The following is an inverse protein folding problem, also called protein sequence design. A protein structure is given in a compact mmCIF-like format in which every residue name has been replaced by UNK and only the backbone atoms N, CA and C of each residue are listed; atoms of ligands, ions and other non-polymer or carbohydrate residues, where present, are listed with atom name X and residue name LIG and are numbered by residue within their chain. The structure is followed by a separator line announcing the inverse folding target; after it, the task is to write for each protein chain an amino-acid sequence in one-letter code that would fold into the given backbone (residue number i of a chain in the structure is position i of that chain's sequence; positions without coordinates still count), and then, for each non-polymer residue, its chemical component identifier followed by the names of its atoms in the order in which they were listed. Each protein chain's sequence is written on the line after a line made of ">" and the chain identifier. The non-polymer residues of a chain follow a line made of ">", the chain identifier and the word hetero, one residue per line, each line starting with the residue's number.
data_IF_631266110251
#
_entry.id   IF_631266110251
#
_cell.length_a   1.000
_cell.length_b   1.000
_cell.length_c   1.000
_cell.angle_alpha   90.00
_cell.angle_beta   90.00
_cell.angle_gamma   90.00
#
_symmetry.space_group_name_H-M   'P 1'
#
loop_
_entity.id
_entity.type
_entity.pdbx_description
1 polymer ?
#
# COMPACT_ATOMS: atom_id res chain seq x y z
N UNK A 1 -31.22 -31.35 15.90
CA UNK A 1 -31.16 -29.99 15.38
C UNK A 1 -29.86 -29.73 15.48
N UNK A 2 -28.96 -30.35 14.86
CA UNK A 2 -27.31 -30.40 14.67
C UNK A 2 -26.92 -28.63 14.24
N UNK A 3 -26.55 -27.73 14.76
CA UNK A 3 -25.49 -26.44 14.39
C UNK A 3 -24.39 -27.21 13.95
N UNK A 4 -24.78 -26.58 12.87
CA UNK A 4 -23.12 -27.25 11.68
C UNK A 4 -22.01 -26.05 12.53
N UNK A 5 -20.98 -26.41 12.82
CA UNK A 5 -19.70 -26.17 13.17
C UNK A 5 -19.70 -25.56 11.96
N UNK A 6 -19.95 -24.22 11.75
CA UNK A 6 -18.94 -23.63 9.88
C UNK A 6 -17.64 -23.76 10.82
N UNK A 7 -16.22 -24.22 9.22
CA UNK A 7 -15.07 -24.10 10.10
C UNK A 7 -14.28 -22.67 10.39
N UNK A 8 -13.76 -22.68 11.78
CA UNK A 8 -13.55 -21.51 12.17
C UNK A 8 -12.40 -20.43 11.49
N UNK A 9 -13.18 -20.02 10.34
CA UNK A 9 -12.53 -19.05 9.47
C UNK A 9 -12.26 -18.08 9.31
N UNK A 10 -12.26 -17.37 10.67
CA UNK A 10 -13.26 -15.87 11.03
C UNK A 10 -12.44 -15.36 11.78
N UNK A 11 -10.84 -15.70 11.72
CA UNK A 11 -9.72 -15.08 12.62
C UNK A 11 -8.26 -15.07 11.53
N UNK A 12 -8.59 -13.67 10.02
CA UNK A 12 -7.45 -14.12 9.40
C UNK A 12 -6.93 -12.41 9.05
N UNK A 13 -7.56 -11.38 10.28
CA UNK A 13 -6.88 -10.11 9.77
C UNK A 13 -5.56 -9.97 10.01
N UNK A 14 -5.37 -10.42 11.32
CA UNK A 14 -3.62 -10.55 11.67
C UNK A 14 -3.06 -11.30 11.06
N UNK A 15 -3.41 -12.26 10.42
CA UNK A 15 -2.57 -12.94 9.26
C UNK A 15 -2.36 -12.50 8.01
N UNK A 16 -3.12 -11.27 7.71
CA UNK A 16 -2.63 -10.35 6.44
C UNK A 16 -1.53 -9.13 6.96
N UNK A 17 -2.11 -8.50 7.93
CA UNK A 17 -1.23 -8.00 8.20
C UNK A 17 0.38 -8.27 8.51
N UNK A 18 0.46 -9.33 9.00
CA UNK A 18 2.09 -10.07 9.18
C UNK A 18 2.45 -10.51 7.70
N UNK A 19 1.66 -10.86 7.34
CA UNK A 19 2.18 -11.11 5.83
C UNK A 19 2.89 -9.72 4.69
N UNK A 20 1.82 -8.89 4.79
CA UNK A 20 2.42 -7.83 4.70
C UNK A 20 3.50 -7.54 5.02
N UNK A 21 3.55 -7.11 6.01
CA UNK A 21 5.03 -6.67 6.67
C UNK A 21 6.15 -7.89 6.16
N UNK A 22 5.79 -9.21 6.17
CA UNK A 22 7.13 -9.78 5.18
C UNK A 22 7.44 -9.61 4.53
N UNK A 23 6.26 -9.30 3.21
CA UNK A 23 6.56 -8.54 1.79
C UNK A 23 7.85 -7.61 2.21
N UNK A 24 7.35 -6.54 2.91
CA UNK A 24 7.76 -5.26 3.21
C UNK A 24 9.39 -5.60 3.52
N UNK A 25 9.56 -6.44 4.58
CA UNK A 25 10.99 -6.80 4.82
C UNK A 25 11.52 -7.37 3.54
N UNK A 26 10.93 -8.07 3.09
CA UNK A 26 11.54 -9.22 1.64
C UNK A 26 11.89 -8.07 0.78
N UNK A 27 11.32 -6.87 0.45
CA UNK A 27 11.97 -5.87 -0.58
C UNK A 27 13.27 -4.90 0.22
N UNK A 28 13.55 -4.90 1.30
CA UNK A 28 14.54 -4.03 2.12
C UNK A 28 16.06 -4.34 1.34
N UNK A 29 16.17 -5.55 0.80
CA UNK A 29 17.44 -6.20 0.07
C UNK A 29 17.57 -5.04 -1.33
N UNK A 30 15.97 -5.49 -2.11
CA UNK A 30 15.88 -4.50 -3.33
C UNK A 30 16.47 -3.19 -2.73
N UNK A 31 15.41 -2.40 -2.29
CA UNK A 31 15.78 -1.07 -1.74
C UNK A 31 17.45 -0.84 -1.37
N UNK A 32 17.98 -1.27 -0.69
CA UNK A 32 19.44 -0.85 -0.37
C UNK A 32 20.03 -1.57 -1.68
N UNK A 33 20.01 -2.14 -2.33
CA UNK A 33 21.19 -2.05 -3.94
C UNK A 33 20.15 -1.09 -4.32
N UNK A 34 19.03 -0.21 -4.46
CA UNK A 34 18.72 0.74 -5.59
C UNK A 34 19.04 1.97 -5.18
N UNK A 35 19.29 1.73 -3.41
CA UNK A 35 20.02 3.03 -3.14
C UNK A 35 21.85 3.36 -3.40
N UNK A 36 21.90 1.94 -3.51
CA UNK A 36 23.57 2.01 -3.24
C UNK A 36 24.19 2.47 -4.76
N UNK A 37 23.24 2.17 -6.28
CA UNK A 37 23.20 2.58 -7.41
C UNK A 37 22.99 3.93 -7.45
N UNK A 38 21.79 4.17 -6.76
CA UNK A 38 20.75 5.45 -6.92
C UNK A 38 20.91 6.68 -6.36
N UNK A 39 21.73 6.26 -5.20
CA UNK A 39 21.95 7.18 -4.04
C UNK A 39 20.57 7.87 -2.99
N UNK A 40 20.83 8.74 -2.16
CA UNK A 40 19.74 9.05 -1.41
C UNK A 40 18.40 8.95 -1.93
N UNK A 41 18.73 9.69 -2.85
CA UNK A 41 17.12 10.00 -3.56
C UNK A 41 15.64 9.24 -3.47
N UNK A 42 16.26 7.72 -3.67
CA UNK A 42 15.52 6.60 -3.32
C UNK A 42 15.26 6.47 -2.46
N UNK A 43 15.59 7.04 -1.38
CA UNK A 43 14.81 7.28 -0.26
C UNK A 43 13.85 8.07 0.32
N UNK A 44 13.96 9.21 -0.24
CA UNK A 44 13.24 10.24 -0.42
C UNK A 44 12.18 9.86 -1.18
N UNK A 45 12.46 9.59 -2.01
CA UNK A 45 10.84 9.10 -3.16
C UNK A 45 10.08 7.93 -2.37
N UNK A 46 10.75 7.01 -1.40
CA UNK A 46 9.76 6.33 -0.94
C UNK A 46 9.09 6.91 0.37
N UNK A 47 9.99 7.95 1.06
CA UNK A 47 9.42 8.52 2.42
C UNK A 47 7.89 9.33 1.66
N UNK A 48 8.54 9.96 0.25
CA UNK A 48 7.32 10.99 -0.04
C UNK A 48 6.19 10.03 -0.34
N UNK A 49 6.32 8.77 -1.80
CA UNK A 49 5.24 7.74 -1.34
C UNK A 49 4.38 8.03 -0.18
N UNK A 50 5.10 6.78 0.33
CA UNK A 50 4.79 6.10 1.51
C UNK A 50 3.81 7.20 2.75
N UNK A 51 4.24 8.91 2.42
CA UNK A 51 3.43 9.53 3.87
C UNK A 51 2.24 10.33 2.59
N UNK A 52 2.75 10.54 1.61
CA UNK A 52 1.35 10.93 0.59
C UNK A 52 0.44 9.53 0.63
N UNK A 53 0.53 8.92 0.36
CA UNK A 53 -0.34 7.40 0.63
C UNK A 53 -0.92 7.15 2.04
N UNK A 54 -0.20 7.58 3.10
CA UNK A 54 -0.87 7.20 4.77
C UNK A 54 -1.95 8.78 4.53
N UNK A 55 -1.72 9.77 4.14
CA UNK A 55 -2.40 11.33 4.02
C UNK A 55 -3.62 10.77 3.34
N UNK A 56 -3.52 10.45 2.59
CA UNK A 56 -4.74 10.03 1.31
C UNK A 56 -5.81 9.25 1.74
N UNK A 57 -5.23 7.83 2.41
CA UNK A 57 -5.90 6.49 3.47
C UNK A 57 -6.60 7.07 4.60
N UNK A 58 -5.84 7.85 5.42
CA UNK A 58 -6.55 8.54 6.55
C UNK A 58 -7.66 9.66 6.10
N UNK A 59 -7.33 10.42 4.90
CA UNK A 59 -8.39 11.10 4.46
C UNK A 59 -9.38 10.69 3.73
N UNK A 60 -9.62 9.53 3.35
CA UNK A 60 -10.60 8.91 2.42
C UNK A 60 -11.51 7.76 3.64
N UNK A 61 -10.65 7.41 4.63
CA UNK A 61 -10.79 6.79 6.40
C UNK A 61 -12.27 7.49 6.74
N UNK A 62 -11.14 8.89 6.85
CA UNK A 62 -12.43 9.96 7.15
C UNK A 62 -13.71 10.31 6.53
N UNK A 63 -13.26 10.71 5.76
CA UNK A 63 -14.06 11.16 5.11
C UNK A 63 -15.57 9.83 4.94
N UNK A 64 -15.26 8.77 4.87
CA UNK A 64 -16.05 7.36 5.27
C UNK A 64 -16.39 6.74 6.18
N UNK A 65 -16.52 7.41 7.56
CA UNK A 65 -16.39 7.40 8.94
C UNK A 65 -16.84 5.87 9.06
N UNK A 66 -15.17 5.20 8.49
CA UNK A 66 -14.65 3.82 8.70
C UNK A 66 -13.82 3.99 10.03
N UNK A 67 -13.60 2.28 10.51
CA UNK A 67 -12.74 1.98 11.94
C UNK A 67 -11.17 2.58 11.53
N UNK A 68 -10.89 3.71 11.52
CA UNK A 68 -9.56 4.74 11.42
C UNK A 68 -8.50 3.58 11.42
N UNK A 69 -8.25 2.60 12.86
CA UNK A 69 -6.83 1.66 12.79
C UNK A 69 -7.44 0.75 12.25
N UNK A 70 -8.06 -0.07 11.71
CA UNK A 70 -8.10 -1.26 11.40
C UNK A 70 -7.06 -1.01 9.69
N UNK A 71 -7.99 0.30 9.13
CA UNK A 71 -7.47 0.59 7.77
C UNK A 71 -5.99 1.19 7.52
N UNK A 72 -5.37 1.55 8.88
CA UNK A 72 -4.07 1.88 8.74
C UNK A 72 -3.27 0.86 9.74
N UNK A 73 -3.50 0.24 9.98
CA UNK A 73 -3.04 -0.92 10.87
C UNK A 73 -2.56 -2.31 9.71
N UNK A 74 -3.37 -2.42 8.51
CA UNK A 74 -3.08 -3.77 8.09
C UNK A 74 -1.67 -3.43 7.21
N UNK A 75 -1.33 -2.25 6.54
CA UNK A 75 0.40 -2.06 6.50
C UNK A 75 0.30 -1.89 4.26
N UNK A 76 -1.42 -2.32 4.06
CA UNK A 76 -1.20 -2.39 3.03
C UNK A 76 -1.09 -1.25 1.61
N UNK A 77 -1.21 0.34 2.19
CA UNK A 77 -1.03 1.56 1.48
C UNK A 77 0.53 1.46 1.75
N UNK A 78 0.97 0.96 2.71
CA UNK A 78 2.60 1.53 2.71
C UNK A 78 2.77 0.20 1.54
N UNK A 79 2.37 -0.45 1.45
CA UNK A 79 3.00 -2.20 0.74
C UNK A 79 2.98 -1.14 -0.54
N UNK A 80 1.81 -0.76 -0.79
CA UNK A 80 1.05 -0.17 -2.41
C UNK A 80 2.27 1.08 -2.46
N UNK A 81 2.56 2.11 -1.64
CA UNK A 81 3.81 3.13 -2.19
C UNK A 81 4.75 3.04 -2.58
N UNK A 82 5.23 1.92 -1.29
CA UNK A 82 6.67 1.00 -1.70
C UNK A 82 7.06 0.10 -3.05
N UNK A 83 5.81 -0.16 -3.40
CA UNK A 83 6.00 -1.23 -4.53
C UNK A 83 6.18 -0.13 -5.73
N UNK A 84 4.96 1.02 -5.77
CA UNK A 84 5.42 2.19 -6.33
C UNK A 84 6.55 2.65 -6.55
N UNK A 85 7.18 3.09 -5.51
CA UNK A 85 8.44 3.94 -5.39
C UNK A 85 9.17 3.33 -6.22
N UNK A 86 9.74 1.85 -5.87
CA UNK A 86 10.65 0.62 -6.05
C UNK A 86 10.68 0.65 -7.84
N UNK A 87 8.92 1.03 -8.56
CA UNK A 87 8.76 0.62 -10.31
C UNK A 87 9.15 1.98 -10.54
N UNK A 88 9.39 2.59 -10.21
CA UNK A 88 9.57 4.37 -10.76
C UNK A 88 11.32 4.83 -10.64
N UNK A 89 11.36 5.78 -11.87
CA UNK A 89 12.69 5.38 -12.03
C UNK A 89 13.26 6.18 -10.88
N UNK A 90 14.10 6.57 -9.94
CA UNK A 90 14.43 7.35 -8.63
C UNK A 90 15.22 8.74 -9.52
N UNK A 91 15.33 8.78 -10.61
CA UNK A 91 15.66 10.44 -10.88
C UNK A 91 14.05 10.55 -11.85
N UNK A 92 12.84 9.93 -11.61
CA UNK A 92 11.75 10.45 -12.33
C UNK A 92 11.38 11.90 -10.99
N UNK A 93 10.43 13.34 -11.40
CA UNK A 93 10.46 13.90 -10.55
C UNK A 93 9.08 13.61 -10.02
N UNK A 94 9.52 14.47 -8.56
CA UNK A 94 8.60 14.03 -7.67
C UNK A 94 7.41 14.26 -7.86
N UNK A 95 6.42 15.18 -8.83
CA UNK A 95 5.23 14.93 -9.19
C UNK A 95 4.62 13.66 -9.94
N UNK A 96 5.16 13.00 -10.34
CA UNK A 96 5.20 11.79 -10.97
C UNK A 96 4.63 10.60 -10.01
N UNK A 97 5.31 10.22 -9.27
CA UNK A 97 5.30 9.49 -7.69
C UNK A 97 3.56 9.52 -6.69
N UNK A 98 3.86 11.29 -6.73
CA UNK A 98 2.15 11.51 -5.86
C UNK A 98 1.05 11.55 -6.95
N UNK A 99 1.09 11.63 -8.24
CA UNK A 99 -0.60 11.38 -9.19
C UNK A 99 -0.18 9.81 -9.08
N UNK A 100 0.52 8.96 -9.08
CA UNK A 100 0.52 7.65 -9.38
C UNK A 100 0.49 7.36 -7.98
N UNK A 101 0.69 7.67 -7.25
CA UNK A 101 0.39 7.51 -5.71
C UNK A 101 -1.51 7.79 -5.44
N UNK A 102 -1.89 8.59 -5.87
CA UNK A 102 -2.81 9.29 -6.16
C UNK A 102 -4.05 8.45 -6.41
N UNK A 103 -3.59 7.85 -7.41
CA UNK A 103 -4.59 7.15 -8.48
C UNK A 103 -4.94 5.45 -7.63
N UNK A 104 -3.13 4.71 -7.41
CA UNK A 104 -3.28 3.89 -6.55
C UNK A 104 -3.99 3.55 -5.68
N UNK A 105 -4.04 4.70 -4.45
CA UNK A 105 -4.61 4.50 -3.36
C UNK A 105 -6.29 5.17 -3.60
N UNK A 106 -6.66 6.12 -4.47
CA UNK A 106 -8.00 6.87 -4.51
C UNK A 106 -8.85 5.55 -5.54
N UNK A 107 -8.36 5.33 -6.75
CA UNK A 107 -8.46 4.94 -8.03
C UNK A 107 -8.10 3.23 -8.12
N UNK A 108 -7.32 2.58 -7.22
CA UNK A 108 -7.20 1.18 -7.39
C UNK A 108 -7.36 0.65 -6.15
N UNK A 109 -7.65 1.50 -5.14
CA UNK A 109 -8.04 0.55 -3.44
C UNK A 109 -9.61 1.44 -2.91
N UNK A 110 -9.43 2.66 -3.38
CA UNK A 110 -10.52 3.41 -2.03
C UNK A 110 -11.80 3.21 -3.05
N UNK A 111 -11.98 3.37 -4.26
CA UNK A 111 -12.75 3.39 -5.34
C UNK A 111 -13.75 1.85 -5.12
N UNK A 112 -13.13 0.84 -4.68
CA UNK A 112 -13.78 -0.60 -5.04
C UNK A 112 -14.24 -0.88 -3.32
N UNK A 113 -13.77 -0.13 -2.34
CA UNK A 113 -14.26 0.08 -0.65
C UNK A 113 -12.65 -0.65 0.25
N UNK A 114 -11.82 -1.04 -0.02
CA UNK A 114 -10.84 -0.98 0.23
C UNK A 114 -10.17 -2.17 0.48
N UNK A 115 -9.53 -2.55 1.00
CA UNK A 115 -8.88 -3.60 1.14
C UNK A 115 -9.34 -5.20 1.54
N UNK A 116 -9.14 -6.12 0.02
CA UNK A 116 -9.98 -7.45 -0.29
C UNK A 116 -10.97 -7.22 -1.06
N UNK A 117 -11.30 -5.96 -1.58
CA UNK A 117 -12.01 -5.39 -2.79
C UNK A 117 -11.23 -4.96 -4.20
N UNK A 118 -10.12 -4.62 -4.23
CA UNK A 118 -9.40 -4.38 -5.00
C UNK A 118 -10.04 -5.07 -6.12
N UNK A 119 -10.34 -4.96 -7.64
CA UNK A 119 -10.43 -5.61 -8.60
C UNK A 119 -8.26 -5.82 -9.18
N UNK A 120 -7.96 -4.98 -9.29
CA UNK A 120 -6.48 -4.90 -9.92
C UNK A 120 -5.96 -4.31 -8.34
N UNK A 121 -4.23 -5.24 -9.03
CA UNK A 121 -3.39 -4.65 -7.82
C UNK A 121 -3.05 -3.18 -7.88
N UNK A 122 -3.21 -2.24 -6.58
CA UNK A 122 -3.53 -1.01 -6.59
C UNK A 122 -1.97 -0.29 -7.23
N UNK A 123 -0.98 -1.01 -6.52
CA UNK A 123 0.06 -0.62 -7.15
C UNK A 123 0.97 -0.76 -8.87
N UNK A 124 0.03 -1.57 -8.78
CA UNK A 124 0.05 -1.51 -10.47
C UNK A 124 -0.88 -1.02 -11.61
N UNK A 125 -1.94 -0.30 -10.58
CA UNK A 125 -2.54 0.87 -11.22
C UNK A 125 -2.23 2.33 -10.96
N UNK A 126 -1.45 2.39 -10.36
CA UNK A 126 -0.67 3.84 -10.27
C UNK A 126 0.92 3.68 -10.81
N UNK A 127 1.05 2.73 -11.19
CA UNK A 127 2.18 2.70 -12.30
C UNK A 127 2.24 2.87 -13.82
N UNK A 128 1.06 2.60 -14.13
CA UNK A 128 0.48 2.81 -15.86
C UNK A 128 -0.28 4.20 -16.19
N UNK A 129 -0.27 5.30 -15.16
CA UNK A 129 -1.09 6.50 -15.51
C UNK A 129 0.25 7.08 -16.42
#
# INVERSE_FOLDING_TARGET
>A
MFKPISSPHIHSGKLTARIMLWVIFAMLPAIAVQVYYFGFGVLVQVAIAVGFALILEFAVTLMRQKPKLFYVSDFSVILTALILAVAIPPYAPYWIILIGTFCAVILGKHVYGGLGQNLFNPAMVGYVE
#
